data_IF_505471963071
#
_entry.id   IF_505471963071
#
_cell.length_a   1.000
_cell.length_b   1.000
_cell.length_c   1.000
_cell.angle_alpha   90.00
_cell.angle_beta   90.00
_cell.angle_gamma   90.00
#
_symmetry.space_group_name_H-M   'P 1'
#
loop_
_entity.id
_entity.type
_entity.pdbx_description
1 polymer ?
#
# COMPACT_ATOMS: atom_id res chain seq x y z
N UNK A 1 5.09 6.83 -11.59
CA UNK A 1 5.02 6.96 -13.05
C UNK A 1 4.12 7.91 -13.55
N UNK A 2 3.61 8.39 -14.44
CA UNK A 2 2.90 9.48 -14.89
C UNK A 2 1.62 8.94 -15.99
N UNK A 3 0.36 10.18 -15.94
CA UNK A 3 -0.46 9.53 -16.34
C UNK A 3 -0.49 8.87 -18.11
N UNK A 4 0.69 9.30 -18.96
CA UNK A 4 0.53 8.96 -20.34
C UNK A 4 1.17 7.58 -20.13
N UNK A 5 2.47 6.70 -19.02
CA UNK A 5 2.52 5.60 -19.24
C UNK A 5 1.22 4.67 -18.24
N UNK A 6 0.12 5.74 -17.50
CA UNK A 6 -0.87 4.24 -17.20
C UNK A 6 -2.14 4.43 -18.74
N UNK A 7 -1.85 5.71 -19.60
CA UNK A 7 -2.83 5.16 -20.82
C UNK A 7 -2.58 4.51 -21.39
N UNK A 8 -0.79 4.32 -22.10
CA UNK A 8 -0.48 3.45 -23.04
C UNK A 8 -0.14 2.28 -22.15
N UNK A 9 -0.50 1.63 -20.67
CA UNK A 9 -0.72 0.52 -20.11
C UNK A 9 -2.27 0.05 -20.93
N UNK A 10 -3.09 1.19 -20.41
CA UNK A 10 -4.51 0.66 -20.62
C UNK A 10 -4.70 0.68 -22.20
N UNK A 11 -4.03 1.10 -23.19
CA UNK A 11 -4.06 0.45 -24.25
C UNK A 11 -3.72 -0.37 -24.94
N UNK A 12 -2.76 -0.84 -23.94
CA UNK A 12 -1.68 -2.31 -24.57
C UNK A 12 -2.20 -3.67 -24.37
N UNK A 13 -3.35 -3.11 -22.97
CA UNK A 13 -3.90 -4.22 -22.07
C UNK A 13 -5.30 -4.69 -22.28
N UNK A 14 -6.02 -3.56 -22.80
CA UNK A 14 -7.20 -3.39 -22.96
C UNK A 14 -7.84 -4.71 -22.82
N UNK A 15 -7.83 -5.53 -24.00
CA UNK A 15 -8.27 -7.24 -24.43
C UNK A 15 -7.85 -7.85 -23.45
N UNK A 16 -6.74 -7.89 -22.79
CA UNK A 16 -6.14 -8.32 -21.52
C UNK A 16 -6.36 -8.84 -20.34
N UNK A 17 -7.62 -7.13 -19.70
CA UNK A 17 -7.96 -7.27 -18.79
C UNK A 17 -9.72 -7.64 -18.57
N UNK A 18 -9.91 -7.20 -19.76
CA UNK A 18 -11.41 -8.01 -19.84
C UNK A 18 -11.70 -9.59 -18.92
N UNK A 19 -12.37 -9.05 -18.27
CA UNK A 19 -13.04 -10.79 -17.88
C UNK A 19 -12.14 -11.46 -17.01
N UNK A 20 -11.21 -10.44 -16.48
CA UNK A 20 -10.34 -10.55 -15.42
C UNK A 20 -10.57 -10.08 -14.08
N UNK A 21 -9.93 -11.15 -12.82
CA UNK A 21 -10.24 -10.44 -11.28
C UNK A 21 -9.83 -9.30 -11.24
N UNK A 22 -10.15 -8.73 -9.99
CA UNK A 22 -9.25 -7.37 -9.87
C UNK A 22 -7.68 -7.71 -9.43
N UNK A 23 -7.46 -8.54 -8.78
CA UNK A 23 -5.85 -9.12 -8.31
C UNK A 23 -4.96 -9.59 -9.73
N UNK A 24 -6.08 -10.16 -10.44
CA UNK A 24 -5.25 -10.40 -11.72
C UNK A 24 -4.88 -9.06 -12.59
N UNK A 25 -5.99 -8.05 -12.93
CA UNK A 25 -5.42 -7.31 -12.86
C UNK A 25 -4.44 -6.32 -12.80
N UNK A 26 -4.42 -6.32 -11.60
CA UNK A 26 -3.10 -5.64 -10.57
C UNK A 26 -1.76 -6.42 -11.00
N UNK A 27 -2.12 -7.58 -11.09
CA UNK A 27 -0.72 -8.19 -11.30
C UNK A 27 -0.44 -8.21 -12.68
N UNK A 28 -1.12 -8.45 -13.77
CA UNK A 28 -0.65 -7.82 -14.95
C UNK A 28 -0.18 -6.57 -15.38
N UNK A 29 -0.99 -5.61 -14.54
CA UNK A 29 -0.34 -4.21 -14.45
C UNK A 29 1.53 -4.20 -13.63
N UNK A 30 1.92 -4.52 -12.72
CA UNK A 30 2.51 -5.03 -11.91
C UNK A 30 3.61 -5.41 -12.91
N UNK A 31 3.24 -6.63 -13.78
CA UNK A 31 4.39 -7.40 -14.82
C UNK A 31 4.81 -6.42 -15.78
N UNK A 32 3.49 -5.54 -16.36
CA UNK A 32 3.74 -4.21 -17.20
C UNK A 32 4.75 -3.32 -16.45
N UNK A 33 5.07 -3.28 -15.66
CA UNK A 33 5.51 -2.08 -14.95
C UNK A 33 7.23 -2.46 -14.73
N UNK A 34 6.99 -3.64 -14.50
CA UNK A 34 8.68 -4.42 -13.97
C UNK A 34 9.24 -4.45 -15.62
N UNK A 35 8.54 -4.87 -16.74
CA UNK A 35 8.53 -5.40 -18.22
C UNK A 35 9.41 -3.25 -18.68
N UNK A 36 8.58 -2.76 -18.75
CA UNK A 36 9.07 -1.35 -19.09
C UNK A 36 10.11 -0.52 -17.68
N UNK A 37 10.60 -1.01 -16.91
CA UNK A 37 11.16 -0.45 -15.87
C UNK A 37 10.79 0.75 -15.36
N UNK A 38 8.88 0.87 -15.09
CA UNK A 38 8.59 1.75 -14.74
C UNK A 38 8.29 1.14 -13.11
N UNK A 39 8.92 2.09 -12.16
CA UNK A 39 8.44 2.13 -10.66
C UNK A 39 7.16 2.59 -10.26
N UNK A 40 6.31 2.09 -9.53
CA UNK A 40 4.61 2.91 -9.23
C UNK A 40 4.66 2.18 -7.84
N UNK A 41 4.21 3.06 -7.19
CA UNK A 41 3.13 2.65 -6.15
C UNK A 41 1.99 1.90 -6.03
N UNK A 42 2.01 1.31 -5.50
CA UNK A 42 1.23 0.02 -5.57
C UNK A 42 -0.06 -0.31 -4.27
N UNK A 43 0.64 0.28 -2.99
CA UNK A 43 -0.31 0.03 -2.01
C UNK A 43 0.14 0.92 -0.91
N UNK A 44 -0.39 2.00 -0.42
CA UNK A 44 -0.34 2.60 0.44
C UNK A 44 -1.13 2.23 1.92
N UNK A 45 -0.14 2.08 2.91
CA UNK A 45 -0.57 1.68 4.35
C UNK A 45 -0.16 2.66 5.40
N UNK A 46 -0.56 2.76 6.42
CA UNK A 46 -0.70 3.81 7.16
C UNK A 46 -0.41 2.86 8.65
N UNK A 47 0.77 3.81 9.72
CA UNK A 47 1.34 2.91 10.76
C UNK A 47 0.74 4.68 11.48
N UNK A 48 0.49 3.70 13.14
CA UNK A 48 0.52 4.45 14.21
C UNK A 48 1.44 3.56 15.55
N UNK A 49 1.87 4.95 15.76
CA UNK A 49 2.54 4.51 17.67
C UNK A 49 1.65 4.87 18.68
N UNK A 50 1.80 3.91 19.59
CA UNK A 50 0.74 4.05 20.91
C UNK A 50 0.44 5.55 21.59
N UNK A 51 -0.04 6.51 21.20
CA UNK A 51 -0.35 7.55 21.94
C UNK A 51 -0.78 8.79 21.32
N UNK A 52 -0.74 8.76 19.86
CA UNK A 52 -1.37 9.79 18.91
C UNK A 52 -0.60 10.84 18.44
N UNK A 53 0.54 10.63 19.21
CA UNK A 53 1.50 12.02 19.33
C UNK A 53 3.04 11.54 19.00
N UNK A 54 3.61 10.32 19.05
CA UNK A 54 4.53 9.61 18.52
C UNK A 54 4.57 9.28 16.91
N UNK A 55 5.58 8.64 16.23
CA UNK A 55 6.42 8.75 15.18
C UNK A 55 5.18 8.06 13.93
N UNK A 56 4.09 8.36 13.56
CA UNK A 56 3.19 8.12 12.87
C UNK A 56 4.11 8.36 11.19
N UNK A 57 3.80 6.98 10.03
CA UNK A 57 4.23 7.12 9.22
C UNK A 57 3.39 6.58 7.64
N UNK A 58 3.70 6.51 7.22
CA UNK A 58 2.91 6.16 5.90
C UNK A 58 4.12 4.80 4.83
N UNK A 59 3.29 3.57 4.45
CA UNK A 59 4.06 2.78 3.56
C UNK A 59 4.03 2.50 2.88
N UNK A 60 5.00 3.20 1.37
CA UNK A 60 4.43 3.27 0.31
C UNK A 60 4.93 1.66 -0.18
N UNK A 61 4.34 0.88 -0.54
CA UNK A 61 5.00 -0.28 -1.46
C UNK A 61 4.84 -0.26 -2.88
N UNK A 62 6.53 -0.20 -3.65
CA UNK A 62 6.65 -0.17 -4.69
C UNK A 62 6.47 -1.37 -5.38
N UNK A 63 6.55 -1.34 -6.58
CA UNK A 63 7.14 -2.67 -7.44
C UNK A 63 7.82 -3.36 -6.95
N UNK A 64 9.42 -2.43 -6.33
CA UNK A 64 10.80 -2.78 -6.33
C UNK A 64 11.04 -2.65 -4.79
N UNK A 65 10.58 -1.71 -3.83
CA UNK A 65 10.30 -1.50 -2.29
C UNK A 65 9.96 -0.84 -1.71
N UNK A 66 9.72 -0.81 -0.42
CA UNK A 66 9.06 -0.12 0.63
C UNK A 66 9.76 0.97 0.63
N UNK A 67 8.67 2.37 0.84
CA UNK A 67 9.32 3.68 0.91
C UNK A 67 8.26 4.53 2.44
N UNK A 68 9.50 4.48 3.19
CA UNK A 68 8.60 4.49 4.52
C UNK A 68 8.71 6.29 5.15
N UNK A 69 7.62 7.25 5.07
CA UNK A 69 7.56 8.43 5.14
C UNK A 69 6.96 8.94 6.54
N UNK A 70 7.59 9.85 7.19
CA UNK A 70 6.99 10.32 8.35
C UNK A 70 5.66 11.01 7.80
N UNK A 71 4.76 11.29 8.78
CA UNK A 71 3.41 11.55 8.83
C UNK A 71 3.42 12.88 9.70
N UNK A 72 3.03 14.40 8.53
CA UNK A 72 3.15 15.69 9.03
C UNK A 72 2.11 15.63 10.17
N UNK A 73 1.97 16.40 10.94
CA UNK A 73 0.65 16.99 12.02
C UNK A 73 -0.84 17.06 10.74
N UNK A 74 -0.59 17.68 9.81
CA UNK A 74 -1.80 17.68 9.10
C UNK A 74 -2.03 16.28 7.96
N UNK A 75 -1.24 15.93 7.75
CA UNK A 75 -1.58 14.83 7.10
C UNK A 75 -2.43 13.69 8.02
N UNK A 76 -2.04 13.85 9.45
CA UNK A 76 -2.60 12.61 10.25
C UNK A 76 -3.95 12.45 9.94
N UNK A 77 -4.98 13.13 9.56
CA UNK A 77 -6.31 13.20 9.15
C UNK A 77 -7.04 13.43 7.79
N UNK A 78 -5.78 13.27 6.89
CA UNK A 78 -6.20 13.67 5.49
C UNK A 78 -5.89 12.62 4.80
N UNK A 79 -5.29 11.15 5.17
CA UNK A 79 -5.63 9.79 3.81
C UNK A 79 -7.04 9.57 3.89
N UNK A 80 -7.31 9.73 3.21
CA UNK A 80 -8.86 10.08 2.49
C UNK A 80 -8.27 9.67 1.00
N UNK A 81 -8.66 8.11 0.82
CA UNK A 81 -8.90 7.89 -0.89
C UNK A 81 -8.08 6.33 -0.76
N UNK A 82 -9.37 5.61 -1.59
CA UNK A 82 -9.03 4.03 -2.11
C UNK A 82 -9.07 2.75 -1.15
N UNK A 83 -9.66 1.81 -2.00
CA UNK A 83 -10.04 0.40 -0.62
C UNK A 83 -8.58 0.10 -0.31
N UNK A 84 -8.66 -0.20 1.27
CA UNK A 84 -7.96 -1.32 1.40
C UNK A 84 -6.47 -0.65 1.39
N UNK A 85 -6.16 0.85 0.98
CA UNK A 85 -4.82 1.49 0.97
C UNK A 85 -4.32 1.12 -0.60
N UNK A 86 -4.94 0.46 -1.81
CA UNK A 86 -4.47 0.26 -3.02
C UNK A 86 -4.02 2.07 -3.50
N UNK A 87 -3.25 2.05 -4.19
CA UNK A 87 -2.30 3.07 -5.07
C UNK A 87 -3.79 3.64 -6.19
N UNK A 88 -3.14 4.87 -6.72
CA UNK A 88 -4.47 5.50 -7.47
C UNK A 88 -4.50 4.59 -8.59
N UNK A 89 -3.17 4.39 -9.29
CA UNK A 89 -3.65 3.41 -10.68
C UNK A 89 -4.04 2.32 -10.68
N UNK A 90 -3.26 1.52 -9.62
CA UNK A 90 -3.94 0.35 -9.14
C UNK A 90 -5.50 -0.04 -9.01
N UNK A 91 -6.07 1.21 -7.89
CA UNK A 91 -7.41 1.09 -7.78
C UNK A 91 -7.85 1.69 -8.60
N UNK A 92 -7.48 2.39 -9.99
CA UNK A 92 -8.29 2.68 -11.32
C UNK A 92 -8.85 1.26 -11.69
N UNK A 93 -7.77 0.22 -11.67
CA UNK A 93 -8.01 -1.17 -12.34
C UNK A 93 -9.17 -1.90 -11.57
N UNK A 94 -9.57 -1.96 -10.51
CA UNK A 94 -10.65 -2.38 -9.83
C UNK A 94 -11.95 -1.57 -10.33
N UNK A 95 -11.76 -0.48 -10.79
CA UNK A 95 -12.90 -0.18 -11.60
C UNK A 95 -13.75 0.01 -12.37
N UNK A 96 -15.33 -0.16 -12.23
CA UNK A 96 -15.79 -0.55 -14.15
C UNK A 96 -15.25 0.51 -15.00
N UNK A 97 -15.41 1.54 -14.82
CA UNK A 97 -15.18 2.41 -15.24
C UNK A 97 -13.37 3.57 -14.80
N UNK A 98 -13.10 2.72 -15.72
CA UNK A 98 -11.65 3.65 -14.97
C UNK A 98 -11.17 4.76 -15.44
N UNK A 99 -11.53 5.92 -14.49
CA UNK A 99 -11.39 7.49 -15.13
C UNK A 99 -10.12 8.22 -14.67
N UNK A 100 -8.93 7.95 -15.55
CA UNK A 100 -7.99 8.55 -14.98
C UNK A 100 -7.99 10.06 -14.65
N UNK A 101 -8.73 10.80 -14.92
CA UNK A 101 -9.30 12.45 -14.21
C UNK A 101 -9.26 12.25 -12.63
N UNK A 102 -10.30 11.22 -12.17
CA UNK A 102 -10.31 11.18 -11.16
C UNK A 102 -9.14 11.28 -9.71
N UNK A 103 -8.43 10.40 -10.33
CA UNK A 103 -6.87 10.74 -9.63
C UNK A 103 -6.84 12.60 -9.00
N UNK A 104 -6.92 12.47 -8.11
CA UNK A 104 -6.45 13.62 -7.13
C UNK A 104 -4.78 13.81 -7.48
N UNK A 105 -4.58 15.09 -7.99
CA UNK A 105 -3.09 15.37 -8.06
C UNK A 105 -2.26 14.79 -6.61
N UNK A 106 -3.00 15.43 -5.56
CA UNK A 106 -2.18 14.98 -4.34
C UNK A 106 -1.96 13.76 -3.47
N UNK A 107 -2.55 12.06 -4.73
CA UNK A 107 -2.58 10.98 -4.33
C UNK A 107 -1.49 10.37 -5.42
N UNK A 108 -1.00 11.38 -6.31
CA UNK A 108 -0.15 10.60 -6.98
C UNK A 108 1.52 11.38 -7.26
N UNK A 109 1.53 10.68 -5.77
CA UNK A 109 3.35 10.65 -5.74
C UNK A 109 3.99 9.44 -6.48
N UNK A 110 5.03 9.65 -7.54
CA UNK A 110 5.97 8.79 -7.69
C UNK A 110 6.53 8.21 -6.95
N UNK A 111 7.41 7.10 -6.56
CA UNK A 111 7.95 6.75 -6.00
C UNK A 111 9.34 7.56 -5.38
N UNK A 112 10.35 8.57 -6.62
CA UNK A 112 11.05 9.18 -6.27
C UNK A 112 10.76 10.44 -6.41
N UNK A 113 9.25 10.69 -6.34
CA UNK A 113 8.84 12.05 -5.55
C UNK A 113 9.33 12.02 -3.97
N UNK A 114 8.87 10.31 -3.81
CA UNK A 114 8.32 10.43 -2.56
C UNK A 114 9.83 10.33 -1.89
N UNK A 115 10.88 10.02 -1.84
CA UNK A 115 12.18 9.93 -1.82
C UNK A 115 12.73 11.19 -1.27
N UNK A 116 12.27 12.44 -2.23
CA UNK A 116 13.32 13.25 -2.56
C UNK A 116 12.48 14.26 -1.26
N UNK A 117 11.42 13.68 -0.60
CA UNK A 117 10.49 15.03 0.37
C UNK A 117 10.99 14.97 1.92
N UNK A 118 10.58 15.75 2.21
CA UNK A 118 11.54 16.61 3.89
C UNK A 118 11.36 15.52 4.77
N UNK A 119 10.00 14.64 4.57
CA UNK A 119 9.32 13.84 5.80
C UNK A 119 9.72 12.37 5.10
N UNK A 120 10.45 12.51 4.07
CA UNK A 120 11.14 10.85 3.75
C UNK A 120 11.97 10.33 5.24
N UNK A 121 11.63 8.89 5.12
CA UNK A 121 12.49 8.49 6.59
C UNK A 121 13.50 7.27 6.46
N UNK A 122 13.30 6.52 5.29
CA UNK A 122 14.24 5.44 4.91
C UNK A 122 13.30 4.73 3.76
N UNK A 123 13.89 3.50 3.02
CA UNK A 123 13.61 2.55 2.38
C UNK A 123 14.01 1.42 2.88
N UNK A 124 13.08 0.36 2.19
CA UNK A 124 13.48 -1.36 1.99
C UNK A 124 13.06 -1.74 1.38
N UNK A 125 14.22 -2.26 0.36
CA UNK A 125 14.30 -3.15 -0.70
C UNK A 125 13.64 -4.30 -0.56
N UNK A 126 12.92 -4.67 -1.86
CA UNK A 126 12.48 -6.32 -1.34
C UNK A 126 13.51 -7.06 -1.47
N UNK A 127 14.69 -7.11 -1.98
CA UNK A 127 15.95 -7.97 -1.95
C UNK A 127 16.24 -8.14 -0.82
N UNK A 128 16.11 -7.06 0.11
CA UNK A 128 17.06 -7.44 1.39
C UNK A 128 15.94 -7.87 2.31
N UNK A 129 14.53 -8.04 2.38
CA UNK A 129 13.68 -8.60 3.14
C UNK A 129 13.95 -10.07 2.83
N UNK A 130 13.86 -10.71 4.61
CA UNK A 130 14.35 -12.14 4.58
C UNK A 130 12.96 -12.51 5.14
N UNK A 131 12.20 -12.07 5.70
CA UNK A 131 10.67 -12.19 6.29
C UNK A 131 10.18 -11.04 5.99
N UNK A 132 8.55 -11.32 5.78
CA UNK A 132 7.82 -10.24 6.36
C UNK A 132 6.42 -10.84 7.06
N UNK A 133 6.34 -10.47 8.21
CA UNK A 133 5.12 -11.12 9.27
C UNK A 133 3.91 -10.14 9.28
N UNK A 134 2.57 -10.49 8.48
CA UNK A 134 1.26 -10.01 9.05
C UNK A 134 0.43 -10.72 9.68
N UNK A 135 0.31 -9.94 11.22
CA UNK A 135 -0.39 -10.46 12.32
C UNK A 135 -1.67 -9.85 12.45
N UNK A 136 -2.73 -10.50 12.75
CA UNK A 136 -4.14 -10.40 13.66
C UNK A 136 -3.92 -9.41 14.63
N UNK A 137 -4.29 -8.04 15.23
CA UNK A 137 -3.96 -7.51 16.24
C UNK A 137 -5.00 -7.93 17.21
N UNK A 138 -5.35 -9.15 17.54
CA UNK A 138 -6.49 -9.74 18.31
C UNK A 138 -6.21 -9.21 19.68
N UNK A 139 -5.34 -8.68 20.08
CA UNK A 139 -5.18 -7.95 21.81
C UNK A 139 -5.35 -6.63 21.40
N UNK A 140 -5.82 -6.25 20.55
CA UNK A 140 -6.78 -4.76 20.05
C UNK A 140 -7.97 -4.51 19.95
N UNK A 141 -8.62 -5.76 20.51
CA UNK A 141 -9.64 -5.81 20.24
C UNK A 141 -10.50 -5.08 21.55
N UNK A 142 -11.11 -4.16 20.69
CA UNK A 142 -12.41 -2.95 21.76
C UNK A 142 -13.26 -3.47 21.50
N UNK A 143 -14.55 -3.16 23.10
CA UNK A 143 -15.50 -3.51 22.95
C UNK A 143 -16.58 -2.15 22.87
N UNK A 144 -17.38 -2.03 22.03
CA UNK A 144 -18.36 -0.77 21.96
C UNK A 144 -20.27 -1.85 21.61
N UNK A 145 -20.69 -0.39 22.03
CA UNK A 145 -22.17 -0.85 21.64
C UNK A 145 -22.71 -1.44 20.40
N UNK A 146 -21.41 -1.74 19.46
CA UNK A 146 -22.14 -2.57 18.48
C UNK A 146 -21.33 -3.71 18.15
N UNK A 147 -20.80 -3.98 19.38
CA UNK A 147 -19.68 -5.58 19.93
C UNK A 147 -18.44 -5.37 19.77
N UNK A 148 -17.57 -6.57 19.75
CA UNK A 148 -16.13 -6.41 19.44
C UNK A 148 -15.65 -6.15 18.37
N UNK A 149 -14.35 -5.39 18.10
CA UNK A 149 -13.82 -4.58 17.20
C UNK A 149 -12.21 -4.95 17.47
N UNK A 150 -11.82 -5.33 15.96
CA UNK A 150 -9.77 -4.92 16.41
C UNK A 150 -9.77 -3.51 16.09
N UNK A 151 -8.70 -2.76 16.55
CA UNK A 151 -8.65 -1.55 16.17
C UNK A 151 -7.11 -1.55 15.10
N UNK A 152 -6.62 -2.63 15.50
CA UNK A 152 -4.99 -2.16 14.38
C UNK A 152 -4.29 -4.22 14.55
N UNK A 153 -3.93 -3.90 13.37
CA UNK A 153 -2.91 -5.38 12.81
C UNK A 153 -1.52 -4.57 12.75
N UNK A 154 -0.65 -5.59 12.85
CA UNK A 154 0.91 -5.69 12.70
C UNK A 154 1.59 -6.48 11.76
N UNK A 155 2.39 -4.88 11.42
CA UNK A 155 3.34 -5.28 10.00
C UNK A 155 4.34 -5.54 10.72
N UNK A 156 5.27 -6.87 10.61
CA UNK A 156 7.09 -6.98 11.01
C UNK A 156 7.42 -7.23 9.65
N UNK A 157 9.06 -5.95 9.60
CA UNK A 157 9.37 -6.35 8.30
C UNK A 157 11.16 -7.13 8.87
N UNK A 158 11.73 -7.87 8.33
CA UNK A 158 12.99 -8.62 8.77
C UNK A 158 14.16 -8.23 7.69
N UNK A 159 15.21 -7.67 7.87
CA UNK A 159 16.42 -7.69 7.24
C UNK A 159 17.36 -8.48 7.79
N UNK A 160 18.94 -8.63 7.24
CA UNK A 160 19.58 -9.03 7.90
C UNK A 160 20.17 -8.43 8.68
N UNK A 161 20.01 -7.30 9.14
CA UNK A 161 20.50 -6.20 10.26
C UNK A 161 19.45 -5.60 10.62
N UNK A 162 18.22 -5.82 10.63
CA UNK A 162 17.33 -5.09 11.26
C UNK A 162 16.00 -5.07 11.19
N UNK A 163 14.96 -5.35 12.13
CA UNK A 163 13.64 -5.71 12.19
C UNK A 163 12.55 -4.10 12.15
N UNK A 164 11.73 -4.05 11.81
CA UNK A 164 10.86 -3.06 11.49
C UNK A 164 9.56 -3.43 11.88
N UNK A 165 8.97 -2.85 13.13
CA UNK A 165 7.50 -3.06 13.57
C UNK A 165 6.88 -1.78 13.21
N UNK A 166 5.54 -2.39 12.43
CA UNK A 166 4.35 -1.32 12.36
C UNK A 166 2.93 -1.45 12.63
N UNK A 167 2.34 -0.95 13.12
CA UNK A 167 0.69 -0.83 13.90
C UNK A 167 -0.21 -0.47 13.18
N UNK A 168 -0.79 -1.44 11.99
CA UNK A 168 -1.67 -1.17 11.14
C UNK A 168 -3.07 -0.37 11.54
N UNK A 169 -3.53 1.16 12.27
CA UNK A 169 -5.13 1.09 12.31
C UNK A 169 -5.78 0.31 11.18
N UNK A 170 -6.80 -0.44 11.78
CA UNK A 170 -8.19 -0.74 10.80
C UNK A 170 -8.72 0.26 10.60
N UNK A 171 -9.17 1.21 11.06
CA UNK A 171 -10.05 2.58 10.56
C UNK A 171 -9.68 2.88 9.45
N UNK A 172 -7.91 3.06 9.14
CA UNK A 172 -7.74 3.67 7.55
C UNK A 172 -7.01 2.83 6.51
N UNK A 173 -6.56 1.65 7.06
CA UNK A 173 -5.87 0.36 6.07
C UNK A 173 -7.36 -0.80 5.61
N UNK A 174 -7.85 -0.56 6.70
CA UNK A 174 -9.04 -1.94 6.57
C UNK A 174 -8.87 -2.96 7.08
N UNK A 175 -9.58 -3.50 7.48
CA UNK A 175 -9.74 -4.81 8.07
C UNK A 175 -8.41 -6.23 7.94
N UNK A 176 -7.90 -6.98 8.87
CA UNK A 176 -6.93 -7.69 8.20
C UNK A 176 -7.11 -8.70 6.91
N UNK A 177 -7.86 -9.19 6.66
CA UNK A 177 -8.04 -9.67 5.67
C UNK A 177 -8.01 -9.50 4.09
N UNK A 178 -8.83 -7.71 4.40
CA UNK A 178 -8.22 -7.04 3.22
C UNK A 178 -6.97 -6.44 2.91
N UNK A 179 -6.51 -6.61 3.70
CA UNK A 179 -4.85 -5.78 4.10
C UNK A 179 -3.86 -7.17 3.25
N UNK A 180 -4.28 -8.74 4.15
CA UNK A 180 -3.89 -9.67 4.01
C UNK A 180 -3.96 -10.13 2.35
N UNK A 181 -5.29 -9.86 1.51
CA UNK A 181 -5.42 -10.03 -0.18
C UNK A 181 -4.04 -9.07 -0.89
N UNK A 182 -4.61 -7.80 -0.61
CA UNK A 182 -3.90 -6.96 -1.33
C UNK A 182 -2.44 -7.05 -1.35
N UNK A 183 -1.65 -7.40 0.21
CA UNK A 183 0.09 -7.70 0.55
C UNK A 183 -0.19 -8.85 -0.31
N UNK A 184 -0.77 -10.23 -0.59
CA UNK A 184 -0.60 -10.76 -1.51
C UNK A 184 -0.61 -10.70 -2.97
N UNK A 185 -1.09 -9.50 -3.10
CA UNK A 185 -1.13 -9.92 -4.95
C UNK A 185 -0.22 -8.71 -5.23
N UNK A 186 0.55 -7.59 -3.76
CA UNK A 186 1.48 -7.42 -4.46
C UNK A 186 3.11 -7.25 -4.19
N UNK A 187 3.22 -8.07 -3.54
CA UNK A 187 4.41 -8.32 -2.69
C UNK A 187 4.81 -9.01 -3.50
N UNK A 188 5.88 -9.13 -4.13
CA UNK A 188 7.04 -10.23 -4.85
C UNK A 188 7.43 -11.46 -4.48
N UNK A 189 6.82 -11.44 -3.37
CA UNK A 189 7.37 -13.14 -2.70
C UNK A 189 6.02 -12.92 -1.32
N UNK A 190 6.50 -14.55 -1.01
CA UNK A 190 5.50 -14.40 0.46
C UNK A 190 5.52 -14.38 1.65
N UNK A 191 4.32 -13.78 2.55
CA UNK A 191 4.60 -13.60 3.87
C UNK A 191 3.92 -14.06 4.57
N UNK A 192 4.39 -14.08 5.98
CA UNK A 192 4.03 -15.43 7.22
C UNK A 192 2.58 -14.61 7.44
N UNK A 193 1.55 -15.50 7.72
CA UNK A 193 0.60 -14.95 8.25
C UNK A 193 -0.04 -15.30 10.10
N UNK A 194 -0.65 -14.77 10.73
CA UNK A 194 -0.66 -14.99 11.58
C UNK A 194 -1.97 -14.38 12.06
#
# INVERSE_FOLDING_TARGET
>A
MQIADFERFMSDSDNKLRGKSDSEKVKIFISWCNKNNIEEVLLRLSSEEKGGWAKNCTLDFTTSRIIVSKKSAITKFADLGFVAGLAPYPYLLTMKNADPTKIRKQANYSPEELAKRENFAFQILFSEIEELIFRKGIETTVTNMFGRAIVSNFLTIKTAGKTYDFRLPVNKDGNYEQIRFWLGVVLPFNMTCY
#
